data_IF_699055175922
#
_entry.id   IF_699055175922
#
_cell.length_a   1.000
_cell.length_b   1.000
_cell.length_c   1.000
_cell.angle_alpha   90.00
_cell.angle_beta   90.00
_cell.angle_gamma   90.00
#
_symmetry.space_group_name_H-M   'P 1'
#
loop_
_entity.id
_entity.type
_entity.pdbx_description
1 polymer ?
#
# COMPACT_ATOMS: atom_id res chain seq x y z
N UNK A 1 19.27 -4.81 13.71
CA UNK A 1 19.30 -6.22 13.01
C UNK A 1 21.03 -6.41 12.97
N UNK A 2 21.62 -6.19 11.92
CA UNK A 2 23.29 -6.80 12.39
C UNK A 2 23.95 -6.28 13.27
N UNK A 3 23.81 -5.09 14.02
CA UNK A 3 24.45 -5.11 15.08
C UNK A 3 24.16 -5.95 16.22
N UNK A 4 22.80 -6.02 16.55
CA UNK A 4 22.12 -7.53 17.46
C UNK A 4 22.68 -8.70 16.74
N UNK A 5 22.46 -8.95 15.81
CA UNK A 5 23.43 -10.81 15.57
C UNK A 5 24.53 -10.94 15.82
N UNK A 6 25.36 -9.96 15.98
CA UNK A 6 26.74 -9.38 16.39
C UNK A 6 26.98 -9.61 17.72
N UNK A 7 26.05 -8.45 18.76
CA UNK A 7 25.92 -9.24 19.93
C UNK A 7 25.61 -10.12 20.56
N UNK A 8 24.42 -11.13 19.69
CA UNK A 8 24.28 -12.17 20.04
C UNK A 8 25.29 -13.30 20.08
N UNK A 9 26.10 -13.39 19.40
CA UNK A 9 27.31 -13.71 18.78
C UNK A 9 28.56 -14.07 19.84
N UNK A 10 28.56 -12.55 20.39
CA UNK A 10 29.75 -12.54 21.69
C UNK A 10 29.89 -12.87 22.54
N UNK A 11 28.09 -13.62 22.97
CA UNK A 11 27.78 -13.95 24.36
C UNK A 11 28.89 -16.06 23.78
N UNK A 12 30.17 -15.83 24.52
CA UNK A 12 30.57 -17.10 24.61
C UNK A 12 30.04 -18.13 25.74
N UNK A 13 29.53 -17.58 27.01
CA UNK A 13 29.33 -18.31 27.97
C UNK A 13 27.95 -18.81 28.13
N UNK A 14 26.72 -18.38 26.83
CA UNK A 14 25.32 -18.92 26.35
C UNK A 14 25.45 -20.21 25.73
N UNK A 15 24.43 -20.77 25.96
CA UNK A 15 24.59 -22.12 25.10
C UNK A 15 24.04 -21.63 23.80
N UNK A 16 24.10 -22.79 22.85
CA UNK A 16 24.09 -22.84 21.43
C UNK A 16 22.69 -22.37 20.99
N UNK A 17 21.30 -22.45 21.99
CA UNK A 17 20.15 -22.83 22.09
C UNK A 17 19.55 -21.20 22.45
N UNK A 18 20.47 -20.34 23.20
CA UNK A 18 20.36 -19.12 23.78
C UNK A 18 20.70 -18.28 22.33
N UNK A 19 21.99 -18.60 22.37
CA UNK A 19 22.54 -17.70 21.14
C UNK A 19 21.41 -17.88 19.62
N UNK A 20 20.93 -19.12 19.42
CA UNK A 20 19.67 -19.21 18.20
C UNK A 20 18.45 -18.49 18.71
N UNK A 21 17.87 -18.25 19.72
CA UNK A 21 16.97 -17.72 20.32
C UNK A 21 16.88 -16.20 20.23
N UNK A 22 18.37 -15.94 20.60
CA UNK A 22 18.58 -14.08 20.66
C UNK A 22 18.52 -13.81 18.93
N UNK A 23 19.54 -14.57 18.10
CA UNK A 23 19.88 -14.58 16.55
C UNK A 23 18.18 -14.02 15.91
N UNK A 24 17.33 -15.17 16.51
CA UNK A 24 15.87 -14.61 15.58
C UNK A 24 15.36 -13.80 16.19
N UNK A 25 14.89 -13.01 17.34
CA UNK A 25 14.69 -11.76 18.05
C UNK A 25 15.57 -10.64 17.03
N UNK A 26 16.34 -10.57 16.85
CA UNK A 26 17.12 -9.53 16.10
C UNK A 26 16.28 -9.23 14.76
N UNK A 27 15.56 -10.49 14.08
CA UNK A 27 14.65 -10.07 13.14
C UNK A 27 13.63 -10.07 13.32
N UNK A 28 13.08 -10.33 14.37
CA UNK A 28 11.17 -10.35 14.40
C UNK A 28 10.73 -8.80 13.74
N UNK A 29 10.99 -7.67 14.68
CA UNK A 29 11.19 -6.22 14.48
C UNK A 29 10.48 -5.75 12.92
N UNK A 30 11.86 -6.12 12.05
CA UNK A 30 11.62 -6.07 10.97
C UNK A 30 10.73 -6.51 9.77
N UNK A 31 10.60 -8.06 10.00
CA UNK A 31 10.01 -9.42 9.89
C UNK A 31 7.76 -8.59 9.84
N UNK A 32 7.92 -7.62 11.08
CA UNK A 32 6.62 -7.14 11.71
C UNK A 32 6.34 -5.89 10.53
N UNK A 33 7.43 -5.18 10.83
CA UNK A 33 7.78 -4.19 10.04
C UNK A 33 6.87 -4.43 8.06
N UNK A 34 7.46 -5.10 8.12
CA UNK A 34 7.78 -5.51 6.07
C UNK A 34 6.13 -6.30 6.06
N UNK A 35 5.90 -6.98 6.86
CA UNK A 35 4.35 -7.39 6.36
C UNK A 35 3.35 -6.55 7.24
N UNK A 36 3.69 -5.28 7.49
CA UNK A 36 2.52 -4.22 8.10
C UNK A 36 2.63 -3.41 6.25
N UNK A 37 4.44 -2.83 6.16
CA UNK A 37 4.41 -2.15 4.80
C UNK A 37 3.55 -2.96 3.36
N UNK A 38 3.87 -4.48 3.38
CA UNK A 38 3.24 -4.80 2.18
C UNK A 38 1.55 -4.84 2.27
N UNK A 39 1.31 -4.83 3.44
CA UNK A 39 -0.22 -4.60 3.67
C UNK A 39 -1.10 -3.30 3.66
N UNK A 40 -0.50 -2.26 3.99
CA UNK A 40 -0.93 -1.40 3.63
C UNK A 40 -0.57 -0.84 2.27
N UNK A 41 0.36 -0.96 1.84
CA UNK A 41 0.98 -0.66 0.52
C UNK A 41 -0.05 -1.59 -0.76
N UNK A 42 -0.48 -2.40 -0.30
CA UNK A 42 -1.41 -3.72 -1.33
C UNK A 42 -2.36 -3.14 -1.07
N UNK A 43 -3.09 -2.68 0.35
CA UNK A 43 -4.27 -2.15 0.16
C UNK A 43 -4.46 -0.54 -0.29
N UNK A 44 -3.59 0.54 -0.66
CA UNK A 44 -3.44 1.30 -1.08
C UNK A 44 -3.85 1.41 -2.48
N UNK A 45 -2.98 0.21 -3.23
CA UNK A 45 -2.97 0.16 -4.38
C UNK A 45 -4.39 -0.06 -5.16
N UNK A 46 -4.87 -1.22 -4.39
CA UNK A 46 -6.07 -1.87 -4.79
C UNK A 46 -7.58 -1.10 -4.54
N UNK A 47 -7.25 -0.59 -3.32
CA UNK A 47 -8.54 1.04 -3.45
C UNK A 47 -8.24 1.76 -4.46
N UNK A 48 -7.48 2.32 -5.11
CA UNK A 48 -6.93 2.92 -5.96
C UNK A 48 -7.83 2.62 -7.61
N UNK A 49 -6.93 1.47 -7.25
CA UNK A 49 -7.46 0.63 -8.88
C UNK A 49 -8.48 0.65 -9.16
N UNK A 50 -9.48 0.40 -7.89
CA UNK A 50 -11.19 0.24 -7.54
C UNK A 50 -12.01 1.81 -7.89
N UNK A 51 -11.23 2.41 -7.30
CA UNK A 51 -11.46 4.15 -7.69
C UNK A 51 -11.83 4.29 -9.27
N UNK A 52 -10.53 3.88 -9.41
CA UNK A 52 -10.27 4.48 -10.83
C UNK A 52 -11.83 3.61 -11.84
N UNK A 53 -11.86 2.17 -11.41
CA UNK A 53 -12.76 1.29 -12.36
C UNK A 53 -14.18 2.04 -12.19
N UNK A 54 -14.19 2.18 -10.47
CA UNK A 54 -15.90 3.19 -10.36
C UNK A 54 -15.99 3.94 -10.96
N UNK A 55 -15.12 4.90 -11.04
CA UNK A 55 -14.81 6.27 -12.30
C UNK A 55 -15.87 5.68 -13.69
N UNK A 56 -14.64 4.76 -13.95
CA UNK A 56 -14.84 4.24 -15.87
C UNK A 56 -16.43 3.85 -15.42
N UNK A 57 -16.85 2.89 -14.92
CA UNK A 57 -18.67 2.74 -14.25
C UNK A 57 -19.48 3.64 -14.36
N UNK A 58 -19.22 4.80 -13.51
CA UNK A 58 -20.21 5.68 -13.66
C UNK A 58 -20.12 6.19 -14.94
N UNK A 59 -19.36 6.84 -15.79
CA UNK A 59 -19.23 7.32 -17.17
C UNK A 59 -19.97 6.15 -18.06
N UNK A 60 -19.88 4.77 -17.67
CA UNK A 60 -20.17 4.21 -19.13
C UNK A 60 -21.88 3.98 -18.49
N UNK A 61 -22.03 3.93 -16.96
CA UNK A 61 -23.75 3.95 -17.03
C UNK A 61 -24.03 5.52 -17.37
N UNK A 62 -23.30 6.71 -17.38
CA UNK A 62 -24.05 7.93 -17.92
C UNK A 62 -24.37 7.99 -19.70
N UNK A 63 -23.26 7.24 -20.11
CA UNK A 63 -22.99 7.75 -21.26
C UNK A 63 -23.58 6.53 -22.18
N UNK A 64 -23.58 5.15 -21.41
CA UNK A 64 -23.90 4.01 -22.19
C UNK A 64 -22.63 3.09 -22.29
N UNK A 65 -22.50 1.66 -22.59
CA UNK A 65 -21.81 0.56 -22.09
C UNK A 65 -20.92 0.64 -23.49
N UNK A 66 -21.36 1.33 -24.58
CA UNK A 66 -20.58 1.20 -25.87
C UNK A 66 -19.80 2.45 -26.53
N UNK A 67 -18.46 2.50 -25.80
CA UNK A 67 -17.97 4.10 -26.36
C UNK A 67 -17.82 4.20 -27.88
N UNK A 68 -17.72 2.88 -28.66
CA UNK A 68 -17.72 3.06 -30.06
C UNK A 68 -19.07 3.85 -30.41
N UNK A 69 -19.75 3.83 -30.23
CA UNK A 69 -21.07 4.32 -30.29
C UNK A 69 -21.20 5.84 -30.05
N UNK A 70 -20.55 6.10 -29.66
CA UNK A 70 -20.18 7.70 -28.49
C UNK A 70 -20.14 8.22 -29.67
N UNK A 71 -20.79 9.70 -30.05
CA UNK A 71 -20.25 10.62 -30.94
C UNK A 71 -19.13 11.73 -30.65
N UNK A 72 -18.33 12.48 -31.09
CA UNK A 72 -17.10 13.25 -30.70
C UNK A 72 -17.33 13.96 -29.46
N UNK A 73 -18.76 14.77 -29.58
CA UNK A 73 -18.98 15.66 -28.46
C UNK A 73 -18.99 14.48 -26.52
N UNK A 74 -19.39 13.34 -26.89
CA UNK A 74 -20.02 12.72 -26.03
C UNK A 74 -18.49 11.79 -25.81
N UNK A 75 -17.66 11.63 -26.58
CA UNK A 75 -16.37 10.96 -26.27
C UNK A 75 -15.50 12.16 -25.78
N UNK A 76 -15.52 13.24 -25.83
CA UNK A 76 -15.03 14.74 -25.15
C UNK A 76 -15.72 14.77 -23.57
N UNK A 77 -16.82 15.09 -23.64
CA UNK A 77 -17.19 14.90 -21.68
C UNK A 77 -16.95 13.35 -21.46
N UNK A 78 -16.90 12.19 -21.83
CA UNK A 78 -16.67 11.15 -21.68
C UNK A 78 -14.85 10.95 -20.92
N UNK A 79 -13.80 11.48 -21.43
CA UNK A 79 -12.79 11.95 -21.55
C UNK A 79 -12.75 13.12 -19.95
N UNK A 80 -13.54 14.30 -20.19
CA UNK A 80 -13.17 15.25 -19.36
C UNK A 80 -13.80 14.84 -17.89
N UNK A 81 -14.60 13.76 -17.52
CA UNK A 81 -15.22 13.27 -16.45
C UNK A 81 -14.30 12.43 -15.87
N UNK A 82 -14.01 11.25 -16.69
CA UNK A 82 -13.36 9.87 -16.42
C UNK A 82 -11.89 10.85 -15.73
N UNK A 83 -11.28 11.78 -16.50
CA UNK A 83 -10.53 12.26 -15.92
C UNK A 83 -10.37 13.26 -14.38
N UNK A 84 -11.31 13.83 -14.78
CA UNK A 84 -11.81 14.93 -13.06
C UNK A 84 -12.08 13.61 -11.98
N UNK A 85 -12.70 12.23 -12.37
CA UNK A 85 -12.98 11.45 -11.35
C UNK A 85 -12.14 10.84 -11.27
N UNK A 86 -11.04 10.30 -12.35
CA UNK A 86 -9.37 9.34 -11.38
C UNK A 86 -8.56 10.75 -10.68
N UNK A 87 -8.34 11.62 -11.23
CA UNK A 87 -7.84 12.92 -10.23
C UNK A 87 -8.49 13.27 -9.06
N UNK A 88 -9.60 13.29 -8.62
CA UNK A 88 -10.30 12.67 -7.72
C UNK A 88 -9.95 11.50 -6.81
N UNK A 89 -10.46 10.62 -7.23
CA UNK A 89 -9.76 9.30 -6.74
C UNK A 89 -7.92 9.37 -6.32
N UNK A 90 -7.10 10.04 -6.71
CA UNK A 90 -5.93 9.94 -6.75
C UNK A 90 -5.42 11.13 -5.34
N UNK A 91 -6.52 12.53 -5.68
CA UNK A 91 -6.10 13.02 -4.23
C UNK A 91 -6.82 12.95 -2.99
N UNK A 92 -8.11 11.58 -2.85
CA UNK A 92 -8.77 11.61 -2.06
C UNK A 92 -8.04 10.22 -1.37
N UNK A 93 -7.00 9.50 -2.39
CA UNK A 93 -5.88 8.30 -1.53
C UNK A 93 -5.15 9.28 -1.24
N UNK A 94 -4.30 10.10 -1.79
CA UNK A 94 -3.46 10.98 -1.41
C UNK A 94 -3.18 11.77 0.41
N UNK A 95 -4.91 11.69 0.62
CA UNK A 95 -4.91 12.15 2.10
C UNK A 95 -4.85 10.85 2.96
N UNK A 96 -4.82 9.73 2.54
CA UNK A 96 -4.46 8.15 3.54
C UNK A 96 -3.06 7.94 3.52
N UNK A 97 -2.13 8.51 2.81
CA UNK A 97 -0.77 8.69 3.19
C UNK A 97 -0.05 8.75 4.44
N UNK A 98 -0.46 9.81 4.57
CA UNK A 98 0.03 10.22 6.50
C UNK A 98 -0.38 9.14 7.19
N UNK A 99 -1.61 8.80 6.93
CA UNK A 99 -2.30 7.65 8.07
C UNK A 99 -1.29 5.94 8.14
N UNK A 100 -1.33 5.65 6.71
CA UNK A 100 -0.74 4.34 6.17
C UNK A 100 1.18 4.94 7.19
N UNK A 101 1.65 5.84 6.55
CA UNK A 101 2.90 6.19 7.34
C UNK A 101 2.89 5.98 8.57
N UNK A 102 2.26 6.22 9.26
CA UNK A 102 1.66 6.55 11.04
C UNK A 102 1.82 4.98 11.39
N UNK A 103 0.98 4.21 10.92
CA UNK A 103 1.19 2.48 11.07
C UNK A 103 1.96 2.42 10.96
N UNK A 104 2.55 2.24 9.66
CA UNK A 104 4.23 1.68 9.55
C UNK A 104 5.04 1.84 10.58
N UNK A 105 5.41 3.71 10.63
CA UNK A 105 6.16 3.85 12.22
C UNK A 105 6.11 3.27 13.05
N UNK A 106 4.66 3.21 13.60
CA UNK A 106 3.89 2.72 14.89
C UNK A 106 4.52 0.94 14.83
N UNK A 107 4.82 -0.16 13.87
CA UNK A 107 5.39 -1.04 13.60
C UNK A 107 6.87 -0.90 14.07
N UNK A 108 7.20 -0.14 13.93
CA UNK A 108 8.60 -0.33 14.13
C UNK A 108 8.75 0.31 15.93
N UNK A 109 8.38 0.95 16.50
CA UNK A 109 8.48 0.99 17.97
C UNK A 109 7.96 0.03 19.21
N UNK A 110 7.31 -1.05 18.11
CA UNK A 110 6.33 -2.82 18.71
C UNK A 110 7.41 -3.50 18.75
#
# INVERSE_FOLDING_TARGET
MFLCLADCYKDTRGSRQSVERCAESCGTTFKQVQRVMETELNGFQEQLQRCAMTCFDKQTQAFGPDPSKYSESQRGAFEEKLNKCVSQCADDHLKLLPKIKDRIISAFKS
#
